data_IF_192869582590
#
_entry.id   IF_192869582590
#
_cell.length_a   1.000
_cell.length_b   1.000
_cell.length_c   1.000
_cell.angle_alpha   90.00
_cell.angle_beta   90.00
_cell.angle_gamma   90.00
#
_symmetry.space_group_name_H-M   'P 1'
#
loop_
_entity.id
_entity.type
_entity.pdbx_description
1 polymer ?
#
# COMPACT_ATOMS: atom_id res chain seq x y z
N UNK A 1 -18.56 19.34 -48.14
CA UNK A 1 -19.11 19.85 -46.80
C UNK A 1 -18.54 19.79 -45.94
N UNK A 2 -17.74 20.84 -45.78
CA UNK A 2 -16.99 20.92 -44.61
C UNK A 2 -17.96 21.66 -43.91
N UNK A 3 -17.57 20.85 -42.26
CA UNK A 3 -17.84 21.93 -41.11
C UNK A 3 -16.78 22.18 -39.78
N UNK A 4 -16.70 23.80 -39.53
CA UNK A 4 -15.56 23.61 -38.38
C UNK A 4 -15.77 23.70 -37.56
N UNK A 5 -14.38 23.55 -36.61
CA UNK A 5 -14.73 23.46 -35.45
C UNK A 5 -13.13 23.46 -34.75
N UNK A 6 -12.60 24.81 -35.08
CA UNK A 6 -11.38 25.58 -34.94
C UNK A 6 -11.96 26.39 -34.02
N UNK A 7 -11.52 26.73 -32.77
CA UNK A 7 -11.21 27.90 -31.47
C UNK A 7 -11.86 27.35 -30.52
N UNK A 8 -10.61 27.39 -29.36
CA UNK A 8 -10.17 27.94 -27.82
C UNK A 8 -9.33 27.25 -27.39
N UNK A 9 -8.34 27.74 -27.88
CA UNK A 9 -6.24 27.51 -27.21
C UNK A 9 -6.32 28.46 -26.81
N UNK A 10 -6.80 28.89 -25.32
CA UNK A 10 -6.36 30.61 -24.80
C UNK A 10 -4.60 30.24 -24.48
N UNK A 11 -3.96 30.72 -24.41
CA UNK A 11 -2.45 31.32 -24.36
C UNK A 11 -2.35 31.19 -22.80
N UNK A 12 -1.22 30.87 -22.55
CA UNK A 12 -0.53 30.17 -21.02
C UNK A 12 0.12 32.18 -20.74
N UNK A 13 -0.50 32.78 -20.01
CA UNK A 13 0.37 33.99 -19.44
C UNK A 13 1.63 33.86 -19.22
N UNK A 14 2.51 34.51 -19.04
CA UNK A 14 3.62 35.10 -18.32
C UNK A 14 3.91 35.29 -17.30
N UNK A 15 4.92 34.70 -16.56
CA UNK A 15 5.38 34.98 -15.01
C UNK A 15 5.62 36.06 -14.73
N UNK A 16 5.02 37.26 -13.63
CA UNK A 16 5.44 38.27 -12.92
C UNK A 16 7.29 37.98 -12.76
N UNK A 17 7.43 39.42 -13.10
CA UNK A 17 8.63 39.67 -13.12
C UNK A 17 8.74 40.76 -11.80
N UNK A 18 9.70 40.53 -10.94
CA UNK A 18 10.08 41.33 -9.28
C UNK A 18 10.25 42.67 -9.86
N UNK A 19 10.51 43.80 -9.06
CA UNK A 19 11.39 44.91 -9.28
C UNK A 19 12.60 44.98 -8.62
N UNK A 20 13.74 45.55 -9.61
CA UNK A 20 15.02 45.39 -8.68
C UNK A 20 15.05 46.86 -8.47
N UNK A 21 14.95 47.27 -7.29
CA UNK A 21 15.43 48.39 -6.44
C UNK A 21 17.47 48.69 -6.63
N UNK A 22 17.64 49.42 -7.29
CA UNK A 22 19.01 49.76 -7.18
C UNK A 22 19.28 50.65 -5.92
N UNK A 23 19.81 50.40 -4.60
CA UNK A 23 20.06 51.71 -3.85
C UNK A 23 21.52 51.78 -4.34
N UNK A 24 21.28 53.19 -4.64
CA UNK A 24 22.77 54.67 -4.51
C UNK A 24 22.99 54.73 -3.61
N UNK A 25 24.25 54.16 -2.45
CA UNK A 25 24.57 55.24 -1.94
C UNK A 25 25.67 56.31 -2.05
N UNK A 26 25.14 57.45 -1.89
CA UNK A 26 26.09 58.51 -2.19
C UNK A 26 27.04 58.71 -1.38
N UNK A 27 28.33 58.63 -1.82
CA UNK A 27 29.77 59.33 -1.51
C UNK A 27 29.74 60.82 -0.89
N UNK A 28 29.37 61.09 0.35
CA UNK A 28 29.59 62.48 1.10
C UNK A 28 31.39 62.97 1.41
N UNK A 29 31.92 63.00 0.96
CA UNK A 29 33.13 64.31 1.23
C UNK A 29 33.40 65.03 2.19
N UNK A 30 33.63 64.49 3.59
CA UNK A 30 34.33 65.24 4.60
C UNK A 30 35.39 65.85 4.94
N UNK A 31 35.69 66.76 4.70
CA UNK A 31 36.94 67.41 5.53
C UNK A 31 37.52 67.39 6.29
N UNK A 32 38.75 67.14 6.24
CA UNK A 32 39.94 67.31 7.89
C UNK A 32 39.62 68.46 8.82
N UNK A 33 39.55 67.85 10.05
CA UNK A 33 40.01 68.62 10.99
C UNK A 33 40.95 68.20 12.24
N UNK A 34 42.10 68.73 12.77
CA UNK A 34 42.24 68.67 13.66
C UNK A 34 42.74 67.39 14.98
N UNK A 35 44.35 67.21 14.50
CA UNK A 35 44.81 66.19 16.07
C UNK A 35 44.57 67.14 17.07
N UNK A 36 43.50 66.38 18.31
CA UNK A 36 44.09 66.86 19.74
C UNK A 36 44.69 65.07 20.14
N UNK A 37 45.14 65.82 21.27
CA UNK A 37 46.01 64.66 21.99
C UNK A 37 45.09 63.84 22.49
N UNK A 38 45.95 62.84 22.58
CA UNK A 38 45.08 61.55 23.65
C UNK A 38 45.11 62.26 24.89
N UNK A 39 43.94 62.15 26.02
CA UNK A 39 44.11 62.05 27.41
C UNK A 39 44.09 60.41 27.28
N UNK A 40 45.57 60.46 28.47
CA UNK A 40 45.66 58.92 28.74
C UNK A 40 44.58 58.86 29.73
N UNK A 41 43.56 57.79 29.56
CA UNK A 41 42.80 57.60 30.42
C UNK A 41 43.06 56.15 31.39
N UNK A 42 43.15 55.82 32.60
CA UNK A 42 43.52 55.10 33.27
C UNK A 42 42.76 53.94 32.97
N UNK A 43 43.59 52.63 33.05
CA UNK A 43 43.15 51.29 32.20
C UNK A 43 42.45 51.02 33.46
N UNK A 44 40.83 51.05 33.45
CA UNK A 44 39.70 50.41 34.49
C UNK A 44 40.10 48.57 33.94
N UNK A 45 40.54 48.13 34.91
CA UNK A 45 40.97 46.76 35.10
C UNK A 45 39.33 45.96 34.88
N UNK A 46 38.94 45.31 34.05
CA UNK A 46 38.00 44.49 33.87
C UNK A 46 38.27 42.80 34.67
N UNK A 47 38.29 43.11 35.62
CA UNK A 47 38.05 41.78 36.62
C UNK A 47 36.25 41.23 36.46
N UNK A 48 36.20 40.08 35.71
CA UNK A 48 34.80 39.61 36.46
C UNK A 48 34.18 38.99 34.65
N UNK A 49 34.72 39.11 33.70
CA UNK A 49 34.26 38.53 32.49
C UNK A 49 33.83 36.96 32.73
N UNK A 50 32.87 36.22 32.76
CA UNK A 50 32.98 35.12 32.86
C UNK A 50 33.57 34.34 31.82
N UNK A 51 34.27 33.81 31.56
CA UNK A 51 34.62 32.80 30.66
C UNK A 51 33.57 32.24 29.48
N UNK A 52 33.12 32.48 28.51
CA UNK A 52 32.13 31.77 28.10
C UNK A 52 31.85 29.80 28.04
N UNK A 53 30.98 29.85 28.75
CA UNK A 53 30.68 27.98 28.80
C UNK A 53 31.07 27.71 27.48
N UNK A 54 31.71 26.63 27.77
CA UNK A 54 32.13 25.70 26.57
C UNK A 54 31.44 25.13 26.08
N UNK A 55 30.23 25.21 24.66
CA UNK A 55 29.21 24.67 24.68
C UNK A 55 29.36 22.95 24.28
N UNK A 56 29.39 22.18 24.97
CA UNK A 56 29.26 20.74 25.34
C UNK A 56 29.08 20.62 23.65
N UNK A 57 30.01 19.51 23.43
CA UNK A 57 30.57 19.35 22.19
C UNK A 57 29.44 18.53 21.57
N UNK A 58 29.31 19.30 19.92
CA UNK A 58 28.49 18.45 19.20
C UNK A 58 28.07 16.88 18.76
N UNK A 59 29.40 16.72 19.47
CA UNK A 59 29.74 14.65 19.59
C UNK A 59 28.88 14.24 20.53
N UNK A 60 28.74 14.46 21.61
CA UNK A 60 27.46 13.97 22.45
C UNK A 60 26.02 14.22 21.96
N UNK A 61 25.80 15.29 20.92
CA UNK A 61 24.38 15.04 20.58
C UNK A 61 24.41 14.27 19.27
N UNK A 62 25.44 14.27 18.27
CA UNK A 62 25.81 13.02 17.55
C UNK A 62 25.37 11.74 17.51
N UNK A 63 26.23 11.55 18.82
CA UNK A 63 25.70 10.11 19.70
C UNK A 63 24.52 9.65 19.93
N UNK A 64 23.98 11.16 20.62
CA UNK A 64 23.27 10.51 21.19
C UNK A 64 22.29 10.51 19.85
N UNK A 65 21.51 10.99 18.92
CA UNK A 65 21.00 11.11 17.63
C UNK A 65 20.94 9.57 16.79
N UNK A 66 22.37 9.78 17.36
CA UNK A 66 22.56 8.06 16.63
C UNK A 66 22.12 6.87 17.36
N UNK A 67 22.03 6.80 18.82
CA UNK A 67 21.02 5.86 19.33
C UNK A 67 19.88 6.05 19.40
N UNK A 68 19.78 7.10 19.16
CA UNK A 68 17.78 7.53 19.04
C UNK A 68 17.45 6.86 17.62
N UNK A 69 18.09 7.04 16.73
CA UNK A 69 17.53 6.29 15.05
C UNK A 69 18.37 4.75 15.53
N UNK A 70 19.29 4.58 16.03
CA UNK A 70 19.49 2.97 16.23
C UNK A 70 17.90 2.57 16.44
N UNK A 71 17.55 2.97 18.10
CA UNK A 71 16.27 2.52 18.70
C UNK A 71 15.19 2.69 18.10
N UNK A 72 15.03 3.70 17.41
CA UNK A 72 13.83 3.66 16.16
C UNK A 72 14.02 3.00 15.18
N UNK A 73 15.22 2.38 14.59
CA UNK A 73 14.93 1.48 13.33
C UNK A 73 15.19 -0.35 13.97
N UNK A 74 15.05 -0.57 15.39
CA UNK A 74 15.20 -1.45 16.27
C UNK A 74 13.75 -1.69 16.66
N UNK A 75 13.07 -0.69 17.28
CA UNK A 75 11.45 -0.79 17.01
C UNK A 75 11.01 -1.35 15.80
N UNK A 76 10.96 -0.38 14.76
CA UNK A 76 10.58 -0.64 13.59
C UNK A 76 10.60 -2.11 13.13
N UNK A 77 12.04 -2.55 13.41
CA UNK A 77 12.38 -3.85 12.93
C UNK A 77 11.30 -4.75 13.54
N UNK A 78 11.28 -5.24 15.17
CA UNK A 78 10.72 -5.54 15.88
C UNK A 78 8.94 -5.39 15.60
N UNK A 79 8.40 -4.50 15.33
CA UNK A 79 7.17 -4.71 14.56
C UNK A 79 6.89 -5.40 13.87
N UNK A 80 7.42 -5.54 12.77
CA UNK A 80 7.33 -5.89 11.32
C UNK A 80 7.59 -7.61 11.59
N UNK A 81 8.89 -8.12 12.67
CA UNK A 81 8.88 -8.73 13.08
C UNK A 81 8.03 -9.82 13.70
N UNK A 82 6.91 -9.24 14.57
CA UNK A 82 5.83 -9.43 15.54
C UNK A 82 4.94 -9.50 14.42
N UNK A 83 4.85 -8.72 13.63
CA UNK A 83 3.24 -8.32 12.68
C UNK A 83 3.06 -9.76 11.56
N UNK A 84 4.83 -10.18 11.46
CA UNK A 84 5.02 -11.72 10.15
C UNK A 84 4.78 -13.05 10.94
N UNK A 85 4.77 -12.73 12.16
CA UNK A 85 4.42 -13.64 13.77
C UNK A 85 3.55 -14.34 13.60
N UNK A 86 2.74 -13.14 14.14
CA UNK A 86 1.05 -13.24 14.02
C UNK A 86 0.72 -13.46 12.90
N UNK A 87 0.56 -12.94 12.08
CA UNK A 87 0.14 -13.89 10.32
C UNK A 87 0.86 -14.72 10.29
N UNK A 88 1.34 -15.31 10.33
CA UNK A 88 2.21 -16.89 10.30
C UNK A 88 1.96 -17.54 10.79
N UNK A 89 1.27 -17.51 12.47
CA UNK A 89 0.91 -18.22 13.35
C UNK A 89 -0.89 -18.54 13.26
N UNK A 90 -1.84 -17.39 12.62
CA UNK A 90 -3.11 -17.36 12.39
C UNK A 90 -3.19 -18.31 11.33
N UNK A 91 -2.28 -18.49 10.64
CA UNK A 91 -2.19 -19.07 9.04
C UNK A 91 -2.05 -20.59 9.32
N UNK A 92 -1.16 -20.88 10.23
CA UNK A 92 -0.69 -22.23 10.64
C UNK A 92 -1.39 -23.24 10.82
N UNK A 93 -1.11 -24.56 9.62
CA UNK A 93 -2.37 -25.54 9.76
C UNK A 93 -3.89 -25.26 8.82
N UNK A 94 -3.71 -24.17 7.80
CA UNK A 94 -4.87 -23.94 7.18
C UNK A 94 -4.52 -23.18 5.86
N UNK A 95 -3.48 -23.64 5.40
CA UNK A 95 -2.39 -23.83 3.96
C UNK A 95 -2.21 -25.56 3.32
N UNK A 96 -2.95 -25.88 2.45
CA UNK A 96 -3.25 -27.00 1.94
C UNK A 96 -2.63 -26.96 0.46
N UNK A 97 -2.16 -28.09 0.35
CA UNK A 97 -1.68 -28.67 -1.30
C UNK A 97 -2.55 -28.85 -2.15
N UNK A 98 -3.18 -28.26 -4.04
CA UNK A 98 -4.37 -28.05 -4.38
C UNK A 98 -5.27 -29.83 -3.62
N UNK A 99 -4.20 -30.94 -3.89
CA UNK A 99 -4.86 -32.43 -3.72
C UNK A 99 -5.76 -32.42 -2.31
N UNK A 100 -5.61 -31.40 -1.44
CA UNK A 100 -5.24 -31.46 0.05
C UNK A 100 -6.51 -30.71 0.99
N UNK A 101 -7.17 -29.70 -0.02
CA UNK A 101 -7.71 -28.52 1.14
C UNK A 101 -9.13 -28.99 1.25
N UNK A 102 -9.72 -29.27 1.91
CA UNK A 102 -10.69 -29.17 2.50
C UNK A 102 -12.19 -28.65 1.44
N UNK A 103 -13.04 -29.31 1.15
CA UNK A 103 -14.41 -28.69 0.48
C UNK A 103 -14.85 -27.72 1.19
N UNK A 104 -15.01 -26.32 0.59
CA UNK A 104 -16.10 -25.66 1.03
C UNK A 104 -16.81 -24.79 -0.01
N UNK A 105 -17.90 -24.42 0.46
CA UNK A 105 -19.14 -23.86 -0.40
C UNK A 105 -18.56 -22.73 -1.39
N UNK A 106 -17.23 -22.23 -1.06
CA UNK A 106 -16.78 -20.64 -2.07
C UNK A 106 -15.45 -21.00 -2.07
N UNK A 107 -14.83 -20.33 -3.23
CA UNK A 107 -13.52 -20.18 -3.32
C UNK A 107 -13.38 -18.27 -3.37
N UNK A 108 -12.86 -18.17 -2.69
CA UNK A 108 -12.42 -16.42 -2.91
C UNK A 108 -10.70 -16.60 -3.45
N UNK A 109 -10.96 -15.58 -4.82
CA UNK A 109 -9.73 -15.38 -5.80
C UNK A 109 -10.25 -13.78 -5.60
N UNK A 110 -8.69 -13.53 -5.08
CA UNK A 110 -7.74 -12.25 -4.61
C UNK A 110 -7.08 -11.87 -6.30
N UNK A 111 -7.84 -10.95 -6.31
CA UNK A 111 -7.38 -10.05 -7.88
C UNK A 111 -5.72 -9.52 -7.48
N UNK A 112 -4.96 -9.19 -8.71
CA UNK A 112 -3.49 -8.94 -9.27
C UNK A 112 -3.46 -7.76 -9.72
N UNK A 113 -4.11 -8.03 -11.15
CA UNK A 113 -3.75 -7.57 -12.39
C UNK A 113 -4.19 -7.35 -13.62
N UNK A 114 -4.67 -6.52 -13.99
CA UNK A 114 -4.97 -6.52 -15.70
C UNK A 114 -4.14 -6.13 -16.62
N UNK A 115 -4.11 -6.45 -17.34
CA UNK A 115 -3.51 -5.58 -18.74
C UNK A 115 -4.14 -4.53 -19.27
N UNK A 116 -3.60 -3.65 -19.95
CA UNK A 116 -4.06 -2.73 -20.34
C UNK A 116 -5.08 -3.25 -21.88
N UNK A 117 -4.96 -4.24 -22.32
CA UNK A 117 -5.90 -4.85 -23.05
C UNK A 117 -7.04 -5.75 -22.38
N UNK A 118 -6.97 -5.54 -21.17
CA UNK A 118 -8.56 -5.87 -20.66
C UNK A 118 -8.29 -7.31 -20.00
N UNK A 119 -7.35 -8.48 -20.61
CA UNK A 119 -6.94 -9.52 -20.32
C UNK A 119 -6.25 -9.65 -18.54
N UNK A 120 -6.77 -10.83 -18.25
CA UNK A 120 -5.87 -11.40 -16.94
C UNK A 120 -4.46 -10.98 -17.07
N UNK A 121 -3.88 -10.21 -15.91
CA UNK A 121 -1.79 -10.55 -16.27
C UNK A 121 -1.37 -11.96 -15.48
N UNK A 122 -0.59 -12.76 -15.98
CA UNK A 122 -0.16 -14.18 -15.88
C UNK A 122 -0.15 -14.32 -14.31
N UNK A 123 0.04 -13.26 -13.22
CA UNK A 123 -0.52 -13.39 -12.08
C UNK A 123 -1.68 -13.69 -11.78
N UNK A 124 -2.38 -12.60 -12.44
CA UNK A 124 -4.30 -13.23 -12.00
C UNK A 124 -4.81 -14.41 -12.99
N UNK A 125 -4.35 -14.83 -13.73
CA UNK A 125 -4.91 -15.94 -14.74
C UNK A 125 -4.38 -17.06 -13.95
N UNK A 126 -2.93 -17.41 -13.75
CA UNK A 126 -2.92 -18.56 -12.73
C UNK A 126 -3.50 -18.87 -11.91
N UNK A 127 -4.30 -17.80 -10.67
CA UNK A 127 -5.28 -17.84 -10.20
C UNK A 127 -6.37 -18.57 -10.47
N UNK A 128 -6.94 -17.95 -11.62
CA UNK A 128 -8.12 -18.36 -11.80
C UNK A 128 -8.39 -19.70 -12.43
N UNK A 129 -7.12 -20.33 -13.02
CA UNK A 129 -7.01 -21.61 -13.46
C UNK A 129 -6.73 -22.36 -12.13
N UNK A 130 -6.49 -22.05 -11.38
CA UNK A 130 -6.25 -22.57 -9.84
C UNK A 130 -8.03 -22.83 -9.11
N UNK A 131 -8.16 -21.82 -9.36
CA UNK A 131 -9.63 -21.56 -8.90
C UNK A 131 -10.67 -22.75 -9.25
N UNK A 132 -10.59 -22.52 -11.15
CA UNK A 132 -11.09 -23.58 -11.80
C UNK A 132 -11.24 -24.97 -11.71
N UNK A 133 -9.56 -25.01 -11.78
CA UNK A 133 -9.00 -26.79 -10.51
C UNK A 133 -10.05 -27.04 -9.65
N UNK A 134 -10.02 -26.22 -8.60
CA UNK A 134 -11.00 -26.41 -7.50
C UNK A 134 -12.63 -26.82 -7.78
N UNK A 135 -13.19 -25.83 -8.57
CA UNK A 135 -14.22 -25.94 -9.22
C UNK A 135 -14.79 -27.25 -9.91
N UNK A 136 -14.05 -27.47 -11.00
CA UNK A 136 -13.84 -28.96 -11.57
C UNK A 136 -13.70 -30.11 -11.01
N UNK A 137 -12.97 -30.12 -9.74
CA UNK A 137 -12.95 -30.86 -8.57
C UNK A 137 -14.05 -31.39 -7.63
N UNK A 138 -14.89 -30.57 -7.76
CA UNK A 138 -16.21 -30.67 -6.98
C UNK A 138 -15.53 -30.20 -5.49
N UNK A 139 -14.50 -29.38 -5.39
CA UNK A 139 -14.24 -28.89 -3.86
C UNK A 139 -14.64 -27.44 -3.52
N UNK A 140 -15.13 -26.91 -4.84
CA UNK A 140 -15.63 -25.48 -4.43
C UNK A 140 -17.13 -25.82 -5.30
N UNK A 141 -18.09 -24.69 -4.68
CA UNK A 141 -19.36 -24.76 -5.78
C UNK A 141 -19.72 -23.15 -6.58
N UNK A 142 -19.05 -22.29 -5.97
CA UNK A 142 -19.15 -21.07 -6.41
C UNK A 142 -18.14 -20.15 -6.15
N UNK A 143 -17.53 -19.53 -7.24
CA UNK A 143 -16.06 -18.69 -7.20
C UNK A 143 -16.31 -17.04 -7.00
N UNK A 144 -15.94 -16.56 -6.01
CA UNK A 144 -15.95 -15.20 -6.14
C UNK A 144 -14.98 -14.37 -6.55
N UNK A 145 -15.05 -13.57 -7.35
CA UNK A 145 -13.59 -12.75 -7.91
C UNK A 145 -13.78 -11.42 -7.32
N UNK A 146 -12.78 -11.31 -6.19
CA UNK A 146 -12.68 -9.96 -5.70
C UNK A 146 -11.36 -8.93 -5.96
N UNK A 147 -11.91 -8.05 -6.34
CA UNK A 147 -10.61 -7.21 -7.18
C UNK A 147 -10.92 -5.44 -6.79
N UNK A 148 -9.66 -4.95 -7.81
CA UNK A 148 -10.29 -3.05 -7.75
C UNK A 148 -11.21 -2.66 -9.03
N UNK A 149 -11.81 -1.95 -9.03
CA UNK A 149 -12.77 -0.73 -9.80
C UNK A 149 -12.49 0.43 -9.65
N UNK A 150 -11.55 1.02 -9.17
CA UNK A 150 -11.28 2.46 -8.89
C UNK A 150 -10.75 3.16 -10.19
N UNK A 151 -11.27 2.52 -11.14
CA UNK A 151 -10.68 3.33 -12.67
C UNK A 151 -11.87 3.23 -13.49
N UNK A 152 -12.41 3.94 -14.13
CA UNK A 152 -13.49 3.56 -15.87
C UNK A 152 -12.61 2.17 -16.29
N UNK A 153 -11.75 2.77 -16.75
CA UNK A 153 -11.58 1.68 -17.46
C UNK A 153 -10.38 0.48 -17.02
N UNK A 154 -10.17 0.32 -15.87
CA UNK A 154 -9.53 -0.81 -15.08
C UNK A 154 -11.31 -1.76 -14.52
N UNK A 155 -11.44 -2.60 -14.56
CA UNK A 155 -12.50 -3.88 -13.93
C UNK A 155 -11.92 -4.92 -13.78
N UNK A 156 -10.88 -5.14 -12.87
CA UNK A 156 -10.69 -6.68 -12.56
C UNK A 156 -11.63 -7.20 -12.04
N UNK A 157 -12.44 -7.51 -11.76
CA UNK A 157 -13.85 -8.43 -11.18
C UNK A 157 -14.48 -9.08 -12.80
N UNK A 158 -15.07 -7.68 -13.42
CA UNK A 158 -15.19 -8.21 -14.70
C UNK A 158 -14.40 -8.53 -15.55
N UNK A 159 -13.12 -8.65 -15.83
CA UNK A 159 -11.88 -9.57 -16.35
C UNK A 159 -11.99 -10.78 -16.21
N UNK A 160 -12.22 -11.04 -14.54
CA UNK A 160 -11.21 -11.93 -13.59
C UNK A 160 -12.68 -13.23 -14.27
N UNK A 161 -14.45 -12.69 -14.08
CA UNK A 161 -15.09 -13.07 -14.62
C UNK A 161 -15.56 -13.62 -15.96
N UNK A 162 -14.81 -12.71 -16.77
CA UNK A 162 -15.14 -13.22 -17.83
C UNK A 162 -14.60 -14.13 -18.63
N UNK A 163 -13.00 -14.40 -17.80
CA UNK A 163 -11.89 -14.78 -18.05
C UNK A 163 -12.16 -17.02 -17.70
N UNK A 164 -13.20 -16.76 -16.66
CA UNK A 164 -13.61 -18.37 -15.93
C UNK A 164 -14.88 -18.77 -16.76
N UNK A 165 -15.83 -17.44 -16.99
CA UNK A 165 -16.70 -17.82 -18.01
C UNK A 165 -16.15 -18.60 -19.45
N UNK A 166 -15.15 -17.55 -19.94
CA UNK A 166 -14.88 -18.07 -21.47
C UNK A 166 -13.96 -20.11 -21.06
N UNK A 167 -14.04 -19.87 -19.84
CA UNK A 167 -12.91 -21.14 -19.34
C UNK A 167 -13.99 -22.45 -19.13
N UNK A 168 -15.05 -22.05 -19.55
CA UNK A 168 -16.47 -23.47 -19.28
C UNK A 168 -16.77 -23.03 -17.91
N UNK A 169 -16.88 -22.03 -17.07
CA UNK A 169 -17.58 -21.94 -16.00
C UNK A 169 -19.08 -21.74 -16.01
N UNK A 170 -20.04 -21.84 -15.46
CA UNK A 170 -21.44 -21.28 -15.54
C UNK A 170 -21.58 -19.79 -15.11
N UNK A 171 -22.09 -18.85 -15.79
CA UNK A 171 -21.84 -17.44 -15.71
C UNK A 171 -22.91 -17.27 -13.88
N UNK A 172 -23.72 -17.83 -13.26
CA UNK A 172 -24.25 -18.19 -12.06
C UNK A 172 -23.43 -18.46 -10.98
N UNK A 173 -22.20 -19.28 -11.64
CA UNK A 173 -20.99 -19.65 -10.52
C UNK A 173 -19.70 -18.85 -10.35
N UNK A 174 -20.12 -17.21 -10.93
CA UNK A 174 -18.89 -16.53 -10.79
C UNK A 174 -19.45 -15.24 -9.69
N UNK A 175 -18.87 -14.92 -9.06
CA UNK A 175 -19.61 -13.67 -8.61
C UNK A 175 -18.77 -12.72 -8.46
N UNK A 176 -18.96 -11.45 -9.40
CA UNK A 176 -17.94 -10.37 -8.94
C UNK A 176 -18.39 -9.90 -7.58
N UNK A 177 -17.10 -9.26 -7.09
CA UNK A 177 -16.90 -8.03 -5.75
C UNK A 177 -16.08 -7.10 -6.06
N UNK A 178 -16.77 -6.24 -6.73
CA UNK A 178 -16.34 -4.61 -6.97
C UNK A 178 -15.72 -4.19 -6.05
N UNK A 179 -15.54 -4.35 -4.29
CA UNK A 179 -15.13 -3.57 -3.12
C UNK A 179 -13.58 -4.33 -3.10
N UNK A 180 -13.14 -5.27 -3.49
CA UNK A 180 -11.80 -6.01 -3.05
C UNK A 180 -11.12 -5.23 -3.28
N UNK A 181 -10.85 -3.59 -3.13
CA UNK A 181 -9.35 -2.65 -2.63
C UNK A 181 -8.09 -3.59 -1.80
N UNK A 182 -8.48 -4.29 -1.15
CA UNK A 182 -7.50 -5.07 -0.51
C UNK A 182 -7.43 -6.10 0.43
N UNK A 183 -6.95 -6.77 0.83
CA UNK A 183 -7.25 -8.08 2.04
C UNK A 183 -8.11 -8.23 2.82
N UNK A 184 -8.07 -7.17 3.28
CA UNK A 184 -8.99 -6.97 4.69
C UNK A 184 -10.23 -6.78 4.34
N UNK A 185 -10.68 -6.22 3.07
CA UNK A 185 -11.30 -5.10 2.35
C UNK A 185 -12.28 -6.83 1.65
N UNK A 186 -11.43 -7.12 0.89
CA UNK A 186 -12.33 -8.27 0.46
C UNK A 186 -12.47 -9.66 1.80
N UNK A 187 -11.77 -9.90 2.80
CA UNK A 187 -11.93 -10.95 3.76
C UNK A 187 -13.54 -10.39 4.88
N UNK A 188 -13.26 -8.94 4.82
CA UNK A 188 -14.42 -8.10 5.26
C UNK A 188 -15.85 -8.34 4.93
N UNK A 189 -15.91 -8.22 3.50
CA UNK A 189 -17.38 -8.16 2.52
C UNK A 189 -17.56 -9.34 2.49
N UNK A 190 -16.63 -10.51 2.18
CA UNK A 190 -17.08 -11.88 2.08
C UNK A 190 -17.75 -12.23 3.57
N UNK A 191 -17.61 -11.55 4.82
CA UNK A 191 -18.41 -12.05 5.97
C UNK A 191 -19.60 -10.97 5.78
N UNK A 192 -19.46 -9.77 6.02
CA UNK A 192 -20.74 -8.81 6.01
C UNK A 192 -21.49 -8.62 4.93
N UNK A 193 -21.57 -8.89 3.72
CA UNK A 193 -22.13 -8.66 2.44
C UNK A 193 -22.67 -9.67 1.93
N UNK A 194 -21.47 -10.97 1.64
CA UNK A 194 -21.63 -12.31 1.32
C UNK A 194 -22.59 -13.76 2.08
N UNK A 195 -21.92 -12.61 3.79
CA UNK A 195 -22.56 -13.48 4.99
C UNK A 195 -21.85 -15.08 4.78
N UNK A 196 -20.66 -15.41 4.37
CA UNK A 196 -20.30 -16.52 4.43
C UNK A 196 -19.49 -16.45 5.34
N UNK A 197 -19.45 -18.10 5.91
CA UNK A 197 -18.62 -18.48 7.42
C UNK A 197 -17.33 -19.20 7.12
N UNK A 198 -17.19 -20.08 5.57
CA UNK A 198 -16.58 -21.09 5.13
C UNK A 198 -15.98 -20.42 3.94
N UNK A 199 -15.13 -20.62 3.90
CA UNK A 199 -14.38 -20.83 2.17
C UNK A 199 -12.79 -21.58 2.01
N UNK A 200 -12.03 -21.24 0.47
CA UNK A 200 -11.28 -21.42 -0.03
C UNK A 200 -10.98 -20.26 -0.70
N UNK A 201 -9.33 -19.72 0.11
CA UNK A 201 -8.55 -18.48 -0.47
C UNK A 201 -7.82 -19.13 -1.52
N UNK A 202 -7.72 -18.24 -2.80
CA UNK A 202 -7.28 -18.72 -4.05
C UNK A 202 -5.87 -17.30 -4.26
N UNK A 203 -4.73 -17.40 -4.25
CA UNK A 203 -4.03 -16.38 -4.76
C UNK A 203 -2.44 -17.09 -4.15
N UNK A 204 -1.30 -16.13 -4.98
CA UNK A 204 -0.21 -17.02 -5.08
C UNK A 204 0.52 -16.81 -3.71
N UNK A 205 1.54 -18.02 -3.23
CA UNK A 205 2.01 -18.77 -2.05
C UNK A 205 2.47 -17.87 -1.23
N UNK A 206 3.10 -16.69 -1.77
CA UNK A 206 3.89 -15.51 -0.68
C UNK A 206 2.73 -14.42 -0.59
N UNK A 207 1.38 -14.25 -1.03
CA UNK A 207 0.27 -13.56 -0.50
C UNK A 207 -0.67 -14.67 0.52
N UNK A 208 -0.84 -15.87 0.60
CA UNK A 208 -1.59 -16.60 0.93
C UNK A 208 -1.76 -16.65 2.38
N UNK A 209 -0.61 -17.04 3.12
CA UNK A 209 -0.22 -16.95 4.35
C UNK A 209 -1.07 -15.57 5.03
N UNK A 210 -0.78 -14.09 4.47
CA UNK A 210 -1.77 -12.66 5.06
C UNK A 210 -3.01 -12.81 4.76
N UNK A 211 -3.61 -13.66 3.76
CA UNK A 211 -5.28 -13.89 3.34
C UNK A 211 -5.94 -14.57 4.10
N UNK A 212 -5.18 -15.60 4.36
CA UNK A 212 -5.89 -16.63 5.14
C UNK A 212 -5.83 -16.25 6.85
N UNK A 213 -4.53 -15.81 7.27
CA UNK A 213 -4.89 -14.88 8.73
C UNK A 213 -5.63 -14.01 8.49
N UNK A 214 -5.62 -12.71 7.41
CA UNK A 214 -6.66 -11.52 7.73
C UNK A 214 -8.10 -12.61 7.90
N UNK A 215 -8.64 -13.16 7.02
CA UNK A 215 -9.80 -14.00 6.68
C UNK A 215 -10.13 -14.67 8.18
N UNK A 216 -9.27 -15.07 8.52
CA UNK A 216 -9.12 -16.48 10.01
C UNK A 216 -9.71 -15.59 11.23
N UNK A 217 -9.03 -13.55 11.27
CA UNK A 217 -8.66 -13.26 12.45
C UNK A 217 -10.12 -12.23 12.11
N UNK A 218 -10.76 -12.17 11.10
CA UNK A 218 -11.99 -11.58 10.90
C UNK A 218 -13.07 -12.57 11.10
N UNK A 219 -13.11 -13.77 11.96
CA UNK A 219 -13.87 -15.24 12.25
C UNK A 219 -13.93 -15.64 10.98
N UNK A 220 -14.08 -16.13 10.42
CA UNK A 220 -14.47 -16.93 8.83
C UNK A 220 -13.20 -17.86 8.60
N UNK A 221 -14.06 -19.01 8.46
CA UNK A 221 -13.16 -20.59 8.06
C UNK A 221 -12.56 -20.96 7.59
N UNK A 222 -11.44 -20.24 7.12
CA UNK A 222 -10.92 -19.70 5.37
C UNK A 222 -9.37 -21.04 5.28
N UNK A 223 -9.55 -21.96 4.71
CA UNK A 223 -8.55 -22.53 3.80
C UNK A 223 -8.12 -21.96 3.08
N UNK A 224 -6.34 -21.95 2.26
CA UNK A 224 -6.36 -21.42 1.79
C UNK A 224 -5.25 -22.42 0.84
N UNK A 225 -5.18 -22.43 -0.49
CA UNK A 225 -4.51 -22.84 -1.83
C UNK A 225 -3.37 -22.02 -2.62
N UNK A 226 -2.47 -22.04 -2.81
CA UNK A 226 -1.33 -21.26 -3.04
C UNK A 226 -0.72 -21.46 -5.13
N UNK A 227 -0.74 -20.35 -5.97
CA UNK A 227 -0.25 -20.77 -7.24
C UNK A 227 1.08 -20.36 -7.10
N UNK A 228 1.88 -21.10 -7.41
CA UNK A 228 3.43 -20.87 -7.57
C UNK A 228 3.94 -21.19 -9.43
N UNK A 229 2.97 -21.49 -10.07
CA UNK A 229 3.85 -21.81 -11.48
C UNK A 229 3.83 -20.48 -12.12
N UNK A 230 3.84 -19.22 -11.78
CA UNK A 230 4.75 -18.13 -12.19
C UNK A 230 5.70 -17.49 -11.42
N UNK A 231 6.31 -18.32 -10.43
CA UNK A 231 7.23 -18.31 -9.37
C UNK A 231 8.81 -18.10 -10.50
N UNK A 232 9.13 -19.15 -11.59
CA UNK A 232 10.28 -19.35 -11.64
C UNK A 232 10.77 -18.19 -12.38
N UNK A 233 12.22 -17.40 -12.01
CA UNK A 233 12.41 -16.27 -12.62
C UNK A 233 11.94 -14.46 -13.09
N UNK A 234 10.86 -14.90 -11.81
CA UNK A 234 10.37 -13.46 -11.46
C UNK A 234 10.68 -12.80 -10.66
N UNK A 235 11.22 -11.73 -10.74
CA UNK A 235 11.68 -10.21 -10.36
C UNK A 235 10.49 -9.45 -9.64
N UNK A 236 9.15 -9.99 -10.21
CA UNK A 236 7.76 -9.61 -9.86
C UNK A 236 7.35 -10.42 -8.61
N UNK A 237 7.74 -11.82 -9.19
CA UNK A 237 7.16 -12.66 -7.73
C UNK A 237 8.36 -11.92 -6.47
N UNK A 238 9.45 -12.02 -6.26
CA UNK A 238 10.38 -11.42 -5.38
C UNK A 238 9.67 -10.21 -4.56
N UNK A 239 9.61 -9.29 -5.30
CA UNK A 239 8.94 -7.69 -5.49
C UNK A 239 7.52 -7.99 -4.27
N UNK A 240 6.67 -8.64 -5.00
CA UNK A 240 5.58 -8.91 -4.24
C UNK A 240 5.65 -10.05 -3.01
N UNK A 241 6.98 -10.96 -2.89
CA UNK A 241 6.75 -11.42 -1.47
C UNK A 241 7.67 -10.32 -0.45
N UNK A 242 8.30 -9.60 -0.76
CA UNK A 242 9.25 -8.97 -0.09
C UNK A 242 7.91 -7.78 0.17
N UNK A 243 7.31 -7.51 -0.63
CA UNK A 243 6.07 -5.95 -0.10
C UNK A 243 5.15 -6.67 0.21
N UNK A 244 4.62 -7.87 0.35
CA UNK A 244 3.45 -9.04 1.12
C UNK A 244 4.47 -8.64 2.53
N UNK A 245 5.61 -9.10 3.00
CA UNK A 245 5.85 -9.12 4.59
C UNK A 245 6.02 -7.44 4.79
N UNK A 246 6.17 -7.14 4.38
CA UNK A 246 5.97 -5.20 4.49
C UNK A 246 4.10 -5.27 5.36
N UNK A 247 3.69 -5.62 4.43
CA UNK A 247 2.11 -5.56 4.51
C UNK A 247 1.35 -6.70 5.72
N UNK A 248 2.09 -7.44 6.49
CA UNK A 248 2.01 -7.87 7.41
C UNK A 248 1.30 -6.75 8.61
N UNK A 249 2.08 -5.80 8.65
CA UNK A 249 2.44 -4.48 9.67
C UNK A 249 0.58 -4.17 9.31
N UNK A 250 0.45 -3.48 8.18
CA UNK A 250 -0.97 -2.72 7.84
C UNK A 250 -2.20 -3.72 7.98
N UNK A 251 -1.50 -5.25 7.68
CA UNK A 251 -3.18 -6.32 7.98
C UNK A 251 -3.37 -6.01 9.83
N UNK A 252 -2.07 -5.76 10.40
CA UNK A 252 -2.27 -5.99 12.53
C UNK A 252 -3.05 -4.40 12.90
N UNK A 253 -2.57 -3.92 11.66
CA UNK A 253 -3.57 -2.49 12.04
C UNK A 253 -4.73 -2.47 11.47
N UNK A 254 -5.01 -2.87 10.11
CA UNK A 254 -6.83 -2.91 10.04
C UNK A 254 -7.10 -3.73 11.00
N UNK A 255 -7.07 -4.79 11.91
CA UNK A 255 -7.35 -5.96 11.98
C UNK A 255 -7.52 -5.09 13.72
N UNK A 256 -7.20 -4.73 14.06
CA UNK A 256 -7.22 -3.69 15.49
C UNK A 256 -7.75 -2.61 15.22
N UNK A 257 -7.82 -1.68 14.35
CA UNK A 257 -8.68 -0.51 13.91
C UNK A 257 -9.78 -1.43 13.36
N UNK A 258 -10.26 -1.98 12.80
CA UNK A 258 -11.34 -2.48 12.27
C UNK A 258 -11.94 -1.90 11.50
N UNK A 259 -11.45 -0.88 10.49
CA UNK A 259 -12.11 0.04 9.66
C UNK A 259 -13.26 -0.70 8.97
N UNK A 260 -14.58 0.53 8.70
CA UNK A 260 -15.53 0.07 7.74
C UNK A 260 -14.80 -0.69 6.70
N UNK A 261 -15.55 -1.35 6.01
CA UNK A 261 -15.51 -1.50 4.66
C UNK A 261 -16.24 -0.11 3.95
N UNK A 262 -15.49 0.30 2.65
CA UNK A 262 -16.00 1.04 1.79
C UNK A 262 -16.58 0.73 0.80
N UNK A 263 -18.26 0.72 1.65
CA UNK A 263 -19.60 0.41 0.90
C UNK A 263 -19.44 1.36 -0.65
N UNK A 264 -18.87 0.96 -1.34
CA UNK A 264 -19.11 1.77 -2.59
C UNK A 264 -20.45 1.78 -3.28
N UNK A 265 -21.50 2.47 -3.47
CA UNK A 265 -22.53 1.71 -4.37
C UNK A 265 -22.70 1.38 -5.27
N UNK A 266 -21.83 1.00 -5.96
CA UNK A 266 -21.35 0.19 -7.20
C UNK A 266 -21.68 -1.33 -6.45
N UNK A 267 -21.89 -2.12 -5.49
CA UNK A 267 -22.41 -3.14 -5.14
C UNK A 267 -24.08 -3.56 -5.47
N UNK A 268 -24.32 -3.77 -6.70
CA UNK A 268 -25.92 -3.61 -7.07
C UNK A 268 -25.88 -5.59 -7.25
N UNK A 269 -24.80 -6.55 -6.67
CA UNK A 269 -24.80 -7.50 -5.93
C UNK A 269 -25.07 -8.00 -5.11
N UNK A 270 -26.16 -7.24 -3.92
CA UNK A 270 -26.73 -7.49 -3.07
C UNK A 270 -27.56 -8.81 -2.74
N UNK A 271 -27.29 -9.80 -4.10
CA UNK A 271 -27.80 -10.97 -3.58
C UNK A 271 -27.09 -11.92 -2.78
N UNK A 272 -27.63 -12.57 -1.57
CA UNK A 272 -27.70 -13.48 -0.88
C UNK A 272 -27.05 -14.89 -1.71
N UNK A 273 -25.84 -15.28 -2.00
CA UNK A 273 -25.48 -16.97 -2.46
C UNK A 273 -26.76 -18.25 -1.82
#
# INVERSE_FOLDING_TARGET
>A
MQTPVEQVIGRPKAPFALPRTCLHVRWASATARQCRRPTVVPALTLEGVPAPKRRASGKHRLVQLSFLAAGVGLSGLAVVAASVHFVHSAAAGHIYAESDVPAAPVALVLGAQVNPDGTPSAFLAARLDLAKRLYDAGLVEVIIVSGDHLAPEYDEPAAMREYLIQAGLPEEKVIPDFGGFDTYESCLRVKRIFRLSQLVIVTQSYHLVRAVATCRALGIDAAGVGDDSVRQHSMAWRRGAVRDQLACVKTVVDLVTRPDPKLDELNTADKPI
#
